data_IF_995763726682
#
_entry.id   IF_995763726682
#
_cell.length_a   1.000
_cell.length_b   1.000
_cell.length_c   1.000
_cell.angle_alpha   90.00
_cell.angle_beta   90.00
_cell.angle_gamma   90.00
#
_symmetry.space_group_name_H-M   'P 1'
#
loop_
_entity.id
_entity.type
_entity.pdbx_description
1 polymer ?
#
# COMPACT_ATOMS: atom_id res chain seq x y z
N UNK A 1 3.57 5.45 13.39
CA UNK A 1 4.44 5.70 14.62
C UNK A 1 5.19 4.39 15.30
N UNK A 2 6.25 4.78 15.71
CA UNK A 2 7.41 3.50 16.06
C UNK A 2 7.05 3.55 17.77
N UNK A 3 7.28 2.55 18.16
CA UNK A 3 7.30 2.72 19.56
C UNK A 3 8.39 1.13 19.69
N UNK A 4 8.85 1.02 21.09
CA UNK A 4 10.09 -0.09 21.09
C UNK A 4 10.29 -1.52 20.52
N UNK A 5 9.13 -2.31 20.00
CA UNK A 5 9.36 -3.13 19.73
C UNK A 5 8.59 -3.49 17.81
N UNK A 6 7.61 -2.03 17.60
CA UNK A 6 6.90 -2.85 16.43
C UNK A 6 6.65 -0.98 16.11
N UNK A 7 5.90 -1.10 15.07
CA UNK A 7 5.34 -0.02 14.23
C UNK A 7 3.85 0.11 14.36
N UNK A 8 3.27 1.00 14.26
CA UNK A 8 1.71 0.85 14.21
C UNK A 8 1.63 2.34 13.17
N UNK A 9 0.23 1.71 12.44
CA UNK A 9 -0.24 2.36 11.39
C UNK A 9 -1.96 2.79 11.23
N UNK A 10 -2.32 3.73 11.21
CA UNK A 10 -3.89 3.79 11.55
C UNK A 10 -4.09 4.72 10.06
N UNK A 11 -5.33 4.62 9.64
CA UNK A 11 -6.23 5.17 8.98
C UNK A 11 -7.65 5.40 8.94
N UNK A 12 -7.99 6.86 8.44
CA UNK A 12 -9.59 6.91 8.63
C UNK A 12 -10.43 5.98 7.84
N UNK A 13 -11.70 6.23 7.77
CA UNK A 13 -12.45 5.38 7.27
C UNK A 13 -13.48 6.44 5.84
N UNK A 14 -13.41 7.44 5.60
CA UNK A 14 -14.06 8.08 4.66
C UNK A 14 -13.46 8.38 3.44
N UNK A 15 -14.46 8.00 2.00
CA UNK A 15 -13.74 8.66 0.81
C UNK A 15 -14.95 9.30 0.32
N UNK A 16 -14.15 10.08 -0.17
CA UNK A 16 -15.02 11.59 -0.91
C UNK A 16 -15.00 10.99 -2.54
N UNK A 17 -15.83 11.82 -2.92
CA UNK A 17 -15.75 12.27 -4.74
C UNK A 17 -16.42 13.58 -4.74
N UNK A 18 -15.54 14.27 -5.05
CA UNK A 18 -15.89 15.93 -4.69
C UNK A 18 -15.94 16.05 -3.25
N UNK A 19 -16.85 17.26 -3.21
CA UNK A 19 -17.93 17.12 -2.00
C UNK A 19 -18.97 16.37 -1.21
N UNK A 20 -18.86 15.27 -2.12
CA UNK A 20 -19.77 14.18 -1.44
C UNK A 20 -19.00 12.97 -0.95
N UNK A 21 -19.51 12.68 0.42
CA UNK A 21 -18.96 11.31 1.19
C UNK A 21 -19.66 10.31 0.43
N UNK A 22 -18.47 9.31 -0.49
CA UNK A 22 -19.62 8.18 -1.22
C UNK A 22 -18.95 6.88 -0.44
N UNK A 23 -17.97 6.32 0.42
CA UNK A 23 -17.75 5.64 1.44
C UNK A 23 -17.74 6.64 3.02
N UNK A 24 -18.06 5.97 4.00
CA UNK A 24 -18.00 5.75 5.48
C UNK A 24 -17.16 4.95 6.33
N UNK A 25 -16.79 3.73 5.69
CA UNK A 25 -16.26 2.36 6.32
C UNK A 25 -15.02 1.95 5.44
N UNK A 26 -14.25 2.74 4.23
CA UNK A 26 -13.28 2.71 3.65
C UNK A 26 -11.94 1.81 4.72
N UNK A 27 -11.61 1.22 4.10
CA UNK A 27 -10.26 0.19 4.70
C UNK A 27 -8.67 0.83 4.21
N UNK A 28 -8.07 1.72 4.61
CA UNK A 28 -7.05 2.47 4.39
C UNK A 28 -5.51 1.56 4.56
N UNK A 29 -5.78 0.55 5.10
CA UNK A 29 -4.52 0.23 6.00
C UNK A 29 -4.82 -1.28 6.00
N UNK A 30 -3.84 -2.23 5.10
CA UNK A 30 -3.90 -3.28 4.82
C UNK A 30 -2.53 -3.93 4.75
N UNK A 31 -2.58 -5.83 5.47
CA UNK A 31 -1.13 -6.15 6.06
C UNK A 31 -0.50 -5.89 4.26
N UNK A 32 0.67 -5.59 4.20
CA UNK A 32 1.44 -6.32 2.80
C UNK A 32 2.10 -7.54 2.76
N UNK A 33 2.56 -8.27 3.76
CA UNK A 33 2.74 -9.42 4.26
C UNK A 33 3.06 -10.13 5.77
N UNK A 34 3.30 -10.89 6.66
CA UNK A 34 3.52 -11.21 7.72
C UNK A 34 3.87 -9.85 9.29
N UNK A 35 4.87 -9.51 8.46
CA UNK A 35 5.51 -8.71 9.29
C UNK A 35 5.28 -6.76 8.67
N UNK A 36 4.77 -6.84 7.76
CA UNK A 36 4.61 -5.27 6.67
C UNK A 36 3.12 -5.24 6.82
N UNK A 37 2.90 -3.57 6.94
CA UNK A 37 1.94 -2.86 6.49
C UNK A 37 2.15 -1.92 5.35
N UNK A 38 0.99 -1.67 4.61
CA UNK A 38 0.94 -0.80 3.75
C UNK A 38 -0.52 -0.07 3.98
N UNK A 39 -0.63 1.38 3.86
CA UNK A 39 -1.70 2.06 4.22
C UNK A 39 -1.44 2.48 2.57
N UNK A 40 -2.67 3.45 1.71
CA UNK A 40 -2.98 4.05 0.79
C UNK A 40 -3.17 5.19 0.97
N UNK A 41 -3.31 6.19 -0.01
CA UNK A 41 -3.92 7.45 -0.40
C UNK A 41 -4.06 8.10 -1.66
N UNK A 42 -5.19 8.83 -2.18
CA UNK A 42 -5.57 9.11 -3.37
C UNK A 42 -6.76 8.20 -4.03
N UNK A 43 -6.23 7.48 -5.24
CA UNK A 43 -7.50 7.28 -6.47
C UNK A 43 -7.57 5.65 -5.89
N UNK A 44 -9.07 5.53 -5.37
CA UNK A 44 -9.18 4.34 -4.23
C UNK A 44 -8.92 3.09 -4.78
N UNK A 45 -9.78 3.26 -6.42
CA UNK A 45 -9.53 2.10 -7.25
C UNK A 45 -8.20 1.65 -7.71
N UNK A 46 -7.10 2.22 -8.22
CA UNK A 46 -6.05 2.12 -8.01
C UNK A 46 -5.43 1.93 -7.21
N UNK A 47 -5.00 2.19 -6.01
CA UNK A 47 -4.52 2.42 -4.83
C UNK A 47 -4.96 0.58 -4.11
N UNK A 48 -6.01 0.18 -4.78
CA UNK A 48 -6.63 -1.07 -4.08
C UNK A 48 -5.86 -2.46 -5.25
N UNK A 49 -5.67 -1.94 -6.41
CA UNK A 49 -5.05 -2.30 -7.11
C UNK A 49 -3.41 -2.52 -6.66
N UNK A 50 -2.90 -1.67 -6.68
CA UNK A 50 -1.44 -2.13 -6.46
C UNK A 50 -1.36 -2.56 -4.98
N UNK A 51 -2.07 -2.43 -3.95
CA UNK A 51 -1.82 -3.48 -2.56
C UNK A 51 -2.19 -4.43 -2.97
N UNK A 52 -2.93 -5.11 -3.89
CA UNK A 52 -3.28 -6.41 -4.43
C UNK A 52 -1.69 -7.13 -5.18
N UNK A 53 -1.63 -6.55 -6.30
CA UNK A 53 -0.33 -6.81 -7.01
C UNK A 53 0.97 -6.84 -5.88
N UNK A 54 1.17 -5.89 -4.62
CA UNK A 54 2.38 -6.18 -3.99
C UNK A 54 2.22 -7.12 -2.84
N UNK A 55 0.89 -7.14 -2.06
CA UNK A 55 0.60 -8.79 -1.99
C UNK A 55 1.21 -9.71 -2.56
N UNK A 56 0.42 -9.85 -3.99
CA UNK A 56 0.94 -10.93 -4.69
C UNK A 56 2.45 -11.36 -4.83
N UNK A 57 3.18 -9.92 -5.31
CA UNK A 57 4.37 -10.20 -5.50
C UNK A 57 5.21 -10.80 -4.67
N UNK A 58 5.10 -10.09 -3.21
CA UNK A 58 5.35 -10.95 -2.07
C UNK A 58 5.30 -11.95 -2.03
N UNK A 59 4.52 -12.54 -1.86
CA UNK A 59 3.87 -13.86 -1.16
C UNK A 59 4.61 -15.29 -2.89
N UNK A 60 4.28 -14.26 -4.00
CA UNK A 60 4.89 -15.21 -5.13
C UNK A 60 6.53 -15.17 -4.35
N UNK A 61 7.42 -14.18 -4.50
CA UNK A 61 8.58 -14.23 -4.14
C UNK A 61 8.98 -15.45 -3.11
N UNK A 62 8.22 -15.47 -1.95
CA UNK A 62 8.14 -15.94 -0.77
C UNK A 62 8.00 -17.39 -0.95
N UNK A 63 7.27 -17.73 -2.20
CA UNK A 63 7.00 -19.25 -2.54
C UNK A 63 7.92 -19.46 -3.53
N UNK A 64 8.90 -18.79 -4.32
CA UNK A 64 9.68 -19.72 -5.53
C UNK A 64 11.07 -19.18 -4.58
N UNK A 65 11.33 -18.71 -3.71
CA UNK A 65 12.64 -18.41 -3.34
C UNK A 65 12.77 -19.16 -2.04
N UNK A 66 11.30 -19.73 -1.34
CA UNK A 66 11.17 -19.87 -0.23
C UNK A 66 11.71 -19.61 1.04
N UNK A 67 12.36 -18.11 0.61
CA UNK A 67 12.67 -17.02 1.96
C UNK A 67 11.85 -15.64 1.60
N UNK A 68 11.81 -15.00 2.59
CA UNK A 68 11.33 -13.71 2.34
C UNK A 68 12.14 -12.31 2.34
N UNK A 69 11.43 -11.73 1.11
CA UNK A 69 12.25 -10.22 1.08
C UNK A 69 12.47 -9.79 2.26
N UNK A 70 14.08 -8.98 2.29
CA UNK A 70 14.04 -8.15 3.29
C UNK A 70 13.23 -6.69 3.29
N UNK A 71 13.03 -5.96 4.39
CA UNK A 71 12.33 -4.96 4.56
C UNK A 71 12.29 -3.85 3.73
N UNK A 72 13.72 -3.80 3.10
CA UNK A 72 14.21 -2.72 2.20
C UNK A 72 14.46 -3.36 0.58
N UNK A 73 13.91 -4.88 0.39
CA UNK A 73 13.55 -5.07 -0.53
C UNK A 73 12.08 -4.97 -1.02
N UNK A 74 11.60 -5.30 -0.46
CA UNK A 74 9.23 -4.88 -0.14
C UNK A 74 9.72 -3.15 -0.42
N UNK A 75 10.12 -2.33 0.39
CA UNK A 75 10.27 -1.05 -0.04
C UNK A 75 10.90 -0.64 -1.72
N UNK A 76 11.55 -1.31 -1.70
CA UNK A 76 12.11 -0.97 -3.54
C UNK A 76 11.50 -1.84 -4.16
N UNK A 77 10.50 -3.01 -4.13
CA UNK A 77 9.45 -3.59 -4.86
C UNK A 77 8.49 -2.74 -5.05
N UNK A 78 7.49 -1.92 -3.83
CA UNK A 78 6.82 -1.24 -3.59
C UNK A 78 7.10 0.49 -4.21
N UNK A 79 8.16 0.69 -4.28
CA UNK A 79 9.15 2.11 -5.01
C UNK A 79 8.88 2.29 -6.27
N UNK A 80 9.35 1.44 -7.05
CA UNK A 80 9.04 0.58 -8.75
C UNK A 80 7.61 0.96 -8.60
N UNK A 81 6.56 0.04 -8.12
CA UNK A 81 5.08 0.21 -8.25
C UNK A 81 4.81 1.37 -8.51
N UNK A 82 4.82 2.64 -7.60
CA UNK A 82 4.78 3.53 -7.12
C UNK A 82 4.90 4.60 -9.00
N UNK A 83 6.71 3.79 -8.66
CA UNK A 83 7.00 4.62 -10.23
C UNK A 83 6.16 4.45 -11.49
N UNK A 84 5.88 3.17 -11.61
CA UNK A 84 5.15 2.70 -12.87
C UNK A 84 3.77 3.52 -13.03
N UNK A 85 3.16 3.82 -11.83
CA UNK A 85 1.42 4.67 -11.65
C UNK A 85 2.22 6.28 -11.91
N UNK A 86 3.92 6.68 -12.47
CA UNK A 86 3.53 8.25 -12.75
C UNK A 86 3.07 9.11 -13.63
N UNK A 87 3.06 8.39 -14.86
CA UNK A 87 1.97 8.92 -16.01
C UNK A 87 0.69 8.84 -15.71
N UNK A 88 0.12 8.38 -14.76
CA UNK A 88 -1.55 8.16 -14.17
C UNK A 88 -1.57 9.31 -12.96
N UNK A 89 -0.38 9.35 -12.44
CA UNK A 89 -0.42 10.18 -11.69
C UNK A 89 -0.51 11.63 -11.74
N UNK A 90 0.01 12.07 -13.17
CA UNK A 90 0.30 13.23 -13.95
C UNK A 90 -0.87 13.61 -14.38
N UNK A 91 -1.95 12.81 -14.65
CA UNK A 91 -3.07 12.78 -15.44
C UNK A 91 -4.44 13.16 -14.19
N UNK A 92 -3.61 13.14 -12.60
CA UNK A 92 -4.80 13.55 -11.68
C UNK A 92 -5.43 11.82 -10.61
N UNK A 93 -4.58 11.07 -10.96
CA UNK A 93 -4.77 9.38 -10.80
C UNK A 93 -3.74 9.43 -9.75
N UNK A 94 -3.81 9.86 -8.67
CA UNK A 94 -2.62 9.66 -7.66
C UNK A 94 -2.53 8.29 -6.60
N UNK A 95 -1.95 8.13 -6.24
CA UNK A 95 -1.48 7.00 -5.54
C UNK A 95 -0.19 7.12 -4.59
N UNK A 96 -0.22 7.19 -3.31
CA UNK A 96 0.62 7.51 -2.17
C UNK A 96 0.54 6.76 -1.48
N UNK A 97 1.74 5.62 -1.30
CA UNK A 97 1.37 4.71 0.05
C UNK A 97 2.58 4.70 0.98
N UNK A 98 1.76 4.35 2.46
CA UNK A 98 3.13 4.64 3.35
C UNK A 98 3.09 3.03 3.99
N UNK A 99 4.35 2.58 3.92
CA UNK A 99 4.86 1.12 4.25
C UNK A 99 5.48 0.96 5.80
N UNK A 100 5.30 0.07 6.38
CA UNK A 100 5.70 -0.29 7.63
C UNK A 100 6.12 -1.72 7.56
N UNK A 101 7.01 -1.82 8.38
CA UNK A 101 7.18 -3.37 9.03
C UNK A 101 8.21 -3.71 10.16
#
# INVERSE_FOLDING_TARGET
>A
MRYADGVLMGGDRRATSGHLISHRRMRKVYAADRYSAVAISGTAGLAMELIRLLQTELEHYEKLEGTRLSLEGKANHLSSMVRNQLPLAMQGLVVVPLYCG
#
